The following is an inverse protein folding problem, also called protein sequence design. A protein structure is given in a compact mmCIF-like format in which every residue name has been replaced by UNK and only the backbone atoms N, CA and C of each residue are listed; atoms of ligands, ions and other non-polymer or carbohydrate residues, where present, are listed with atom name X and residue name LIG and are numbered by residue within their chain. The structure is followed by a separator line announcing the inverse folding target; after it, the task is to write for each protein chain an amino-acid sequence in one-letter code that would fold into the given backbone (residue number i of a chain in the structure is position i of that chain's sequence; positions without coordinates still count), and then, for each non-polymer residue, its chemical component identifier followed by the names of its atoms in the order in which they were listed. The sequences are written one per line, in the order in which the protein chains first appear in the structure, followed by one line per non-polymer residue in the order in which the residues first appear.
data_IF_930691037632
#
_entry.id   IF_930691037632
#
_cell.length_a   1.000
_cell.length_b   1.000
_cell.length_c   1.000
_cell.angle_alpha   90.00
_cell.angle_beta   90.00
_cell.angle_gamma   90.00
#
_symmetry.space_group_name_H-M   'P 1'
#
loop_
_entity.id
_entity.type
_entity.pdbx_description
1 polymer ?
#
# COMPACT_ATOMS: atom_id res chain seq x y z
N UNK A 1 -1.02 1.63 -12.50
CA UNK A 1 -1.90 1.38 -11.31
C UNK A 1 -2.29 -0.32 -11.40
N UNK A 2 -2.75 -1.10 -12.88
CA UNK A 2 -2.62 -2.44 -12.96
C UNK A 2 -2.01 -3.33 -12.18
N UNK A 3 -0.52 -3.09 -12.55
CA UNK A 3 0.63 -3.89 -11.54
C UNK A 3 0.61 -3.93 -9.79
N UNK A 4 -0.23 -2.45 -9.70
CA UNK A 4 0.11 -2.81 -8.06
C UNK A 4 -0.62 -3.11 -7.46
N UNK A 5 -2.55 -2.95 -8.25
CA UNK A 5 -3.10 -3.63 -8.00
C UNK A 5 -3.62 -5.17 -7.96
N UNK A 6 -2.73 -5.71 -8.96
CA UNK A 6 -2.62 -7.28 -8.99
C UNK A 6 -1.77 -7.89 -7.68
N UNK A 7 -0.76 -7.10 -7.10
CA UNK A 7 0.38 -7.03 -6.09
C UNK A 7 -1.00 -7.52 -5.38
N UNK A 8 -1.79 -6.35 -4.83
CA UNK A 8 -2.29 -6.07 -3.31
C UNK A 8 -3.46 -7.49 -3.41
N UNK A 9 -3.75 -7.88 -4.61
CA UNK A 9 -4.73 -8.76 -4.53
C UNK A 9 -3.83 -10.25 -4.34
N UNK A 10 -2.87 -10.28 -5.29
CA UNK A 10 -1.67 -11.26 -4.54
C UNK A 10 -1.25 -12.18 -3.26
N UNK A 11 -1.16 -10.18 -2.69
CA UNK A 11 -0.68 -10.77 -1.35
C UNK A 11 -2.19 -10.67 -0.34
N UNK A 12 -3.01 -10.22 -0.93
CA UNK A 12 -4.98 -10.87 0.15
C UNK A 12 -4.62 -9.54 1.02
N UNK A 13 -4.17 -8.81 0.57
CA UNK A 13 -4.58 -6.84 1.27
C UNK A 13 -6.00 -6.45 0.74
N UNK A 14 -6.99 -6.46 2.13
CA UNK A 14 -8.37 -6.30 2.66
C UNK A 14 -8.06 -4.78 3.11
N UNK A 15 -8.98 -4.45 3.56
CA UNK A 15 -9.42 -2.90 3.88
C UNK A 15 -8.63 -2.80 5.04
N UNK A 16 -8.44 -3.82 6.07
CA UNK A 16 -7.74 -3.30 7.28
C UNK A 16 -6.18 -4.07 7.29
N UNK A 17 -5.89 -4.50 6.58
CA UNK A 17 -4.34 -5.12 6.41
C UNK A 17 -4.00 -3.62 5.47
N UNK A 18 -4.92 -3.57 4.45
CA UNK A 18 -4.36 -1.58 3.76
C UNK A 18 -4.11 -0.88 4.78
N UNK A 19 -4.49 -0.70 5.76
CA UNK A 19 -3.99 0.32 7.15
C UNK A 19 -3.10 -0.18 7.61
N UNK A 20 -2.62 -1.61 7.82
CA UNK A 20 -1.36 -2.21 8.18
C UNK A 20 -0.14 -1.69 7.36
N UNK A 21 -0.19 -1.37 5.78
CA UNK A 21 0.69 -1.32 5.13
C UNK A 21 1.54 -0.06 5.76
N UNK A 22 3.10 0.22 5.31
CA UNK A 22 4.05 1.22 5.50
C UNK A 22 4.81 1.02 4.46
N UNK A 23 5.77 1.81 4.71
CA UNK A 23 6.80 2.09 3.36
C UNK A 23 7.84 1.15 2.97
N UNK A 24 8.16 0.04 4.30
CA UNK A 24 9.26 -1.25 3.75
C UNK A 24 7.60 -2.47 3.36
N UNK A 25 7.05 -2.01 3.64
CA UNK A 25 5.94 -3.78 3.11
C UNK A 25 5.87 -3.19 1.86
N UNK A 26 5.60 -1.79 0.96
CA UNK A 26 5.40 -1.32 -0.08
C UNK A 26 7.01 -1.34 -0.99
N UNK A 27 7.77 -1.23 -0.35
CA UNK A 27 9.32 -1.33 -1.16
C UNK A 27 10.14 -2.45 -1.47
N UNK A 28 10.03 -3.19 -0.08
CA UNK A 28 10.88 -4.23 0.32
C UNK A 28 9.53 -5.50 -0.30
N UNK A 29 8.74 -5.78 0.05
CA UNK A 29 7.48 -6.86 0.42
C UNK A 29 7.23 -6.84 -1.22
N UNK A 30 6.45 -5.89 -1.62
CA UNK A 30 6.12 -5.81 -3.08
C UNK A 30 6.57 -5.10 -4.17
N UNK A 31 8.09 -4.78 -3.91
CA UNK A 31 8.87 -4.55 -5.12
C UNK A 31 8.43 -2.88 -5.67
N UNK A 32 7.92 -2.23 -5.37
CA UNK A 32 7.33 -0.73 -5.13
C UNK A 32 7.75 0.01 -5.26
N UNK A 33 8.54 0.79 -6.31
CA UNK A 33 9.20 2.28 -5.99
C UNK A 33 8.98 3.19 -5.72
N UNK A 34 10.08 3.91 -4.66
CA UNK A 34 9.66 4.80 -3.94
C UNK A 34 9.05 5.67 -4.02
N UNK A 35 8.59 6.37 -5.39
CA UNK A 35 7.64 7.57 -5.36
C UNK A 35 6.48 6.76 -5.26
N UNK A 36 5.59 5.72 -6.01
CA UNK A 36 4.40 5.07 -5.95
C UNK A 36 4.54 4.96 -4.38
N UNK A 37 5.55 4.45 -3.67
CA UNK A 37 5.11 3.82 -2.40
C UNK A 37 5.07 5.14 -1.63
N UNK A 38 5.62 6.36 -1.86
CA UNK A 38 5.38 7.21 -1.11
C UNK A 38 3.43 8.18 -1.04
N UNK A 39 3.38 7.83 -2.67
CA UNK A 39 1.42 8.28 -2.56
C UNK A 39 0.98 7.56 -1.99
N UNK A 40 1.34 6.09 -1.76
CA UNK A 40 0.15 5.06 -1.60
C UNK A 40 0.27 5.25 -0.03
N UNK A 41 1.23 5.46 0.64
CA UNK A 41 1.82 5.29 2.19
C UNK A 41 0.71 6.87 2.60
N UNK A 42 0.52 8.18 1.49
CA UNK A 42 0.03 9.08 2.04
C UNK A 42 -0.88 9.08 1.92
N UNK A 43 -1.70 8.61 1.11
CA UNK A 43 -3.35 7.94 0.92
C UNK A 43 -4.00 7.11 1.96
N UNK A 44 -2.89 5.73 2.28
CA UNK A 44 -3.38 5.22 3.82
C UNK A 44 -3.22 6.16 4.70
N UNK A 45 -2.59 7.03 4.97
CA UNK A 45 -2.21 8.24 6.05
C UNK A 45 -3.59 8.57 6.24
N UNK A 46 -4.02 9.30 4.87
CA UNK A 46 -5.41 10.45 4.69
C UNK A 46 -6.57 9.67 4.86
N UNK A 47 -6.80 7.88 5.11
CA UNK A 47 -7.69 7.15 5.33
C UNK A 47 -7.84 6.81 6.63
N UNK A 48 -6.59 6.31 7.58
CA UNK A 48 -6.57 6.42 9.19
C UNK A 48 -7.31 7.71 9.79
N UNK A 49 -7.12 8.62 9.18
CA UNK A 49 -7.71 9.84 9.85
C UNK A 49 -8.71 10.12 10.02
N UNK A 50 -9.63 9.30 8.83
CA UNK A 50 -10.99 9.66 9.07
C UNK A 50 -11.77 8.56 9.64
N UNK A 51 -11.19 7.56 10.30
CA UNK A 51 -11.58 6.28 11.72
C UNK A 51 -11.38 7.05 12.61
#
# INVERSE_FOLDING_TARGET
CASIAEEFRSQEIDGQALLLLNEEHLMTNMNIKLGPALKICAKINSLKECE
#
